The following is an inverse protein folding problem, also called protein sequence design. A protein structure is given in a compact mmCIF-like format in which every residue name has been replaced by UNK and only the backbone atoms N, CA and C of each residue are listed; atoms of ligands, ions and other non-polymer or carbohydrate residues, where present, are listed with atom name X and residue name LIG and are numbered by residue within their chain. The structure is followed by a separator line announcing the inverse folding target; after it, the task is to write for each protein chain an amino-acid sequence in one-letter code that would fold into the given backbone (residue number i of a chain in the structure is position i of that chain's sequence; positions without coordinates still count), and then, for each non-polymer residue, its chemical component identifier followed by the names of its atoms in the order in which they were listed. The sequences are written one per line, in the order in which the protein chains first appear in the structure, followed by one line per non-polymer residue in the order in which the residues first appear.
data_IF_568631092735
#
_entry.id   IF_568631092735
#
_cell.length_a   1.000
_cell.length_b   1.000
_cell.length_c   1.000
_cell.angle_alpha   90.00
_cell.angle_beta   90.00
_cell.angle_gamma   90.00
#
_symmetry.space_group_name_H-M   'P 1'
#
loop_
_entity.id
_entity.type
_entity.pdbx_description
1 polymer ?
#
# COMPACT_ATOMS: atom_id res chain seq x y z
N UNK A 1 22.75 13.23 -5.60
CA UNK A 1 21.54 12.47 -5.65
C UNK A 1 20.12 13.50 -4.98
N UNK A 2 19.93 13.91 -5.38
CA UNK A 2 18.75 15.44 -5.10
C UNK A 2 18.09 14.87 -4.02
N UNK A 3 17.62 14.59 -2.75
CA UNK A 3 16.90 14.45 -2.07
C UNK A 3 15.82 15.88 -2.17
N UNK A 4 14.54 15.00 -2.91
CA UNK A 4 13.41 15.70 -3.07
C UNK A 4 12.14 14.71 -1.98
N UNK A 5 11.65 16.43 -0.80
CA UNK A 5 10.64 15.55 -0.25
C UNK A 5 9.10 15.51 -0.60
N UNK A 6 9.08 15.77 -2.39
CA UNK A 6 8.41 15.22 -2.82
C UNK A 6 7.59 14.07 -3.22
N UNK A 7 6.07 13.85 -3.27
CA UNK A 7 5.59 12.42 -3.31
C UNK A 7 6.02 11.62 -4.41
N UNK A 8 5.58 10.54 -4.46
CA UNK A 8 6.07 9.66 -5.73
C UNK A 8 5.75 9.86 -6.82
N UNK A 9 4.31 9.99 -6.94
CA UNK A 9 3.66 10.45 -8.27
C UNK A 9 4.44 11.72 -8.71
N UNK A 10 4.85 13.03 -7.99
CA UNK A 10 6.04 13.95 -8.46
C UNK A 10 7.47 13.48 -8.92
N UNK A 11 7.81 12.34 -8.16
CA UNK A 11 9.02 12.17 -9.48
C UNK A 11 8.81 11.07 -10.50
N UNK A 12 7.33 10.57 -10.23
CA UNK A 12 7.40 9.61 -11.84
C UNK A 12 7.48 10.91 -12.65
N UNK A 13 6.60 11.69 -12.28
CA UNK A 13 6.43 12.97 -13.42
C UNK A 13 7.53 13.53 -13.95
N UNK A 14 8.79 14.08 -12.80
CA UNK A 14 9.78 14.30 -13.29
C UNK A 14 10.71 13.22 -13.77
N UNK A 15 11.03 12.27 -14.04
CA UNK A 15 11.70 11.18 -14.31
C UNK A 15 10.98 10.95 -16.31
N UNK A 16 9.55 11.16 -16.14
CA UNK A 16 8.98 11.29 -17.58
C UNK A 16 8.63 12.09 -18.25
N UNK A 17 8.75 13.46 -17.40
CA UNK A 17 9.41 14.86 -18.01
C UNK A 17 10.75 15.29 -19.10
N UNK A 18 11.90 14.39 -18.30
CA UNK A 18 12.99 14.60 -19.22
C UNK A 18 13.07 13.37 -19.88
N UNK A 19 12.40 12.52 -20.45
CA UNK A 19 12.19 11.50 -21.28
C UNK A 19 12.10 12.06 -22.43
N UNK A 20 12.54 11.67 -23.62
CA UNK A 20 12.04 11.67 -25.20
C UNK A 20 10.50 11.23 -25.11
N UNK A 21 9.53 11.94 -26.09
CA UNK A 21 8.05 11.35 -26.14
C UNK A 21 7.98 9.36 -26.60
N UNK A 22 8.87 9.31 -27.35
CA UNK A 22 9.44 8.08 -28.00
C UNK A 22 9.53 7.22 -27.08
N UNK A 23 10.25 6.96 -26.11
CA UNK A 23 11.17 6.76 -24.94
C UNK A 23 9.58 6.00 -23.57
N UNK A 24 9.33 7.23 -23.48
CA UNK A 24 8.54 7.46 -22.17
C UNK A 24 7.31 6.07 -22.04
N UNK A 25 6.74 5.60 -23.21
CA UNK A 25 6.01 4.41 -23.59
C UNK A 25 7.04 3.27 -23.35
N UNK A 26 7.83 3.25 -23.49
CA UNK A 26 9.23 2.09 -23.40
C UNK A 26 9.53 1.94 -21.95
N UNK A 27 9.09 3.51 -21.20
CA UNK A 27 9.76 3.16 -19.76
C UNK A 27 9.44 2.22 -18.80
N UNK A 28 10.42 1.97 -18.39
CA UNK A 28 10.16 0.64 -17.38
C UNK A 28 9.05 1.45 -16.17
N UNK A 29 9.19 2.73 -16.13
CA UNK A 29 7.77 2.89 -14.69
C UNK A 29 6.64 3.27 -15.18
N UNK A 30 6.51 3.03 -17.01
CA UNK A 30 5.31 2.94 -16.61
C UNK A 30 4.54 0.56 -17.79
N UNK A 31 5.91 0.42 -17.47
CA UNK A 31 5.51 -0.74 -17.71
C UNK A 31 4.43 -1.85 -16.71
N UNK A 32 4.75 -1.62 -15.62
CA UNK A 32 3.83 -2.41 -14.87
C UNK A 32 2.11 -2.29 -14.96
N UNK A 33 2.19 -0.89 -14.71
CA UNK A 33 0.48 -0.62 -15.50
C UNK A 33 0.20 -0.90 -16.60
N UNK A 34 1.15 -0.45 -17.48
CA UNK A 34 0.83 -1.53 -19.17
C UNK A 34 0.31 -2.22 -19.16
N UNK A 35 1.45 -3.53 -18.74
CA UNK A 35 0.98 -5.06 -18.45
C UNK A 35 -0.33 -5.31 -17.79
N UNK A 36 -0.63 -4.72 -16.68
CA UNK A 36 -2.15 -4.85 -15.74
C UNK A 36 -3.46 -4.55 -16.84
N UNK A 37 -2.64 -3.13 -17.84
CA UNK A 37 -4.10 -3.03 -18.71
C UNK A 37 -4.17 -3.82 -19.74
N UNK A 38 -3.09 -4.34 -20.27
CA UNK A 38 -3.17 -5.05 -21.53
C UNK A 38 -3.62 -6.68 -20.96
N UNK A 39 -3.36 -7.13 -19.82
CA UNK A 39 -3.93 -8.21 -19.26
C UNK A 39 -5.60 -8.00 -18.97
N UNK A 40 -6.48 -7.00 -18.42
CA UNK A 40 -7.74 -6.93 -18.50
C UNK A 40 -8.60 -6.66 -19.64
N UNK A 41 -7.82 -5.56 -20.80
CA UNK A 41 -7.88 -6.08 -22.31
C UNK A 41 -8.20 -7.05 -22.79
N UNK A 42 -7.98 -8.00 -22.12
CA UNK A 42 -7.64 -9.42 -22.92
C UNK A 42 -9.20 -10.45 -22.19
N UNK A 43 -9.86 -9.99 -21.68
CA UNK A 43 -11.11 -10.75 -20.82
C UNK A 43 -12.30 -9.82 -21.36
N UNK A 44 -13.30 -10.89 -21.18
CA UNK A 44 -14.71 -9.96 -21.61
C UNK A 44 -15.41 -9.14 -20.68
N UNK A 45 -16.41 -8.49 -21.03
CA UNK A 45 -17.08 -7.45 -20.11
C UNK A 45 -17.54 -8.27 -18.48
N UNK A 46 -18.19 -9.10 -18.84
CA UNK A 46 -19.02 -9.97 -17.45
C UNK A 46 -17.71 -10.69 -16.48
N UNK A 47 -16.72 -11.04 -16.88
CA UNK A 47 -15.55 -11.24 -16.05
C UNK A 47 -15.14 -9.96 -15.73
N UNK A 48 -14.17 -9.10 -16.25
CA UNK A 48 -14.04 -8.03 -15.95
C UNK A 48 -14.58 -7.58 -14.63
N UNK A 49 -16.30 -7.82 -15.35
CA UNK A 49 -17.11 -6.51 -14.00
C UNK A 49 -17.34 -7.52 -12.45
N UNK A 50 -16.91 -9.18 -12.76
CA UNK A 50 -16.85 -9.64 -11.65
C UNK A 50 -15.68 -9.86 -10.61
N UNK A 51 -13.98 -9.50 -11.65
CA UNK A 51 -13.53 -8.55 -11.02
C UNK A 51 -13.15 -7.84 -10.34
N UNK A 52 -13.63 -6.61 -10.75
CA UNK A 52 -14.06 -5.42 -10.28
C UNK A 52 -14.45 -5.53 -8.75
N UNK A 53 -15.87 -6.02 -8.72
CA UNK A 53 -16.70 -6.09 -7.57
C UNK A 53 -15.97 -6.99 -6.91
N UNK A 54 -15.43 -8.14 -6.82
CA UNK A 54 -14.07 -8.50 -6.04
C UNK A 54 -13.20 -7.56 -5.29
N UNK A 55 -12.52 -7.10 -6.35
CA UNK A 55 -11.67 -6.21 -5.68
C UNK A 55 -12.04 -4.92 -4.97
N UNK A 56 -13.53 -4.36 -5.65
CA UNK A 56 -14.01 -3.18 -4.69
C UNK A 56 -14.58 -3.71 -2.77
N UNK A 57 -14.92 -5.16 -3.12
CA UNK A 57 -15.32 -6.02 -1.96
C UNK A 57 -13.88 -6.25 -1.22
N UNK A 58 -12.73 -5.91 -1.63
CA UNK A 58 -11.44 -6.53 -0.66
C UNK A 58 -10.98 -5.01 0.06
N UNK A 59 -10.96 -3.72 -0.91
CA UNK A 59 -11.08 -2.71 -0.95
C UNK A 59 -11.57 -2.45 0.31
N UNK A 60 -12.85 -2.89 0.42
CA UNK A 60 -13.75 -2.40 2.15
C UNK A 60 -13.28 -3.01 2.61
N UNK A 61 -12.76 -4.29 2.77
CA UNK A 61 -12.52 -4.85 3.91
C UNK A 61 -10.73 -4.67 4.63
N UNK A 62 -9.76 -3.61 3.87
CA UNK A 62 -8.61 -3.45 4.00
C UNK A 62 -8.88 -2.09 5.23
N UNK A 63 -9.93 -1.51 5.26
CA UNK A 63 -9.96 -0.89 6.29
C UNK A 63 -10.00 -1.43 7.86
N UNK A 64 -10.15 -2.36 7.64
CA UNK A 64 -9.97 -3.66 9.46
C UNK A 64 -8.71 -3.22 9.85
N UNK A 65 -7.31 -3.06 8.70
CA UNK A 65 -5.91 -2.92 9.43
C UNK A 65 -5.43 -1.99 10.39
N UNK A 66 -6.13 -0.82 10.01
CA UNK A 66 -5.95 0.51 10.81
C UNK A 66 -6.64 0.23 12.54
N UNK A 67 -8.33 -0.94 12.58
CA UNK A 67 -8.54 -0.79 13.75
C UNK A 67 -7.66 -2.07 14.44
N UNK A 68 -6.94 -2.46 14.17
CA UNK A 68 -6.48 -3.89 14.72
C UNK A 68 -4.87 -3.26 15.01
N UNK A 69 -4.12 -1.93 14.42
CA UNK A 69 -3.49 -1.50 14.63
C UNK A 69 -3.93 -0.44 15.91
N UNK A 70 -5.00 0.49 15.94
CA UNK A 70 -5.31 0.91 17.21
C UNK A 70 -5.83 -0.28 18.60
N UNK A 71 -6.09 -1.29 17.86
CA UNK A 71 -6.01 -1.93 19.42
C UNK A 71 -5.30 -2.59 19.96
N UNK A 72 -3.90 -2.33 19.66
CA UNK A 72 -2.63 -2.90 20.12
C UNK A 72 -1.99 -1.80 21.36
N UNK A 73 -2.26 -1.03 21.64
CA UNK A 73 -1.98 0.09 22.57
C UNK A 73 -3.01 -0.45 23.55
N UNK A 74 -3.94 -0.28 23.32
CA UNK A 74 -5.39 -1.33 24.67
C UNK A 74 -4.31 -2.47 24.79
N UNK A 75 -4.32 -3.36 23.74
CA UNK A 75 -3.57 -4.94 24.31
C UNK A 75 -2.33 -4.50 25.04
N UNK A 76 -1.60 -4.11 25.01
CA UNK A 76 -0.21 -3.70 25.80
C UNK A 76 -0.57 -3.03 27.19
N UNK A 77 -1.29 -2.22 26.96
CA UNK A 77 -2.38 -1.75 28.71
C UNK A 77 -2.76 -2.89 29.59
N UNK A 78 -3.55 -3.61 28.96
CA UNK A 78 -3.95 -4.89 29.56
C UNK A 78 -2.60 -5.58 30.30
N UNK A 79 -1.69 -5.61 29.83
CA UNK A 79 -0.45 -6.29 30.18
C UNK A 79 0.36 -5.31 31.07
N UNK A 80 -0.44 -4.38 31.40
CA UNK A 80 0.79 -3.18 32.00
C UNK A 80 1.65 -3.85 32.82
N UNK A 81 1.31 -4.27 33.78
CA UNK A 81 2.12 -4.74 35.21
C UNK A 81 3.00 -5.72 35.00
N UNK A 82 2.99 -7.19 33.94
CA UNK A 82 3.80 -8.05 34.07
C UNK A 82 4.44 -7.15 32.41
N UNK A 83 4.07 -6.61 31.73
CA UNK A 83 5.21 -5.64 30.29
C UNK A 83 6.02 -4.97 30.85
N UNK A 84 5.87 -3.62 31.89
CA UNK A 84 6.72 -3.17 32.68
C UNK A 84 7.26 -3.85 33.36
N UNK A 85 7.36 -4.89 34.01
CA UNK A 85 8.42 -5.29 34.70
C UNK A 85 9.41 -6.37 33.93
N UNK A 86 8.67 -6.47 32.82
CA UNK A 86 9.86 -7.31 31.88
C UNK A 86 10.90 -5.81 31.21
N UNK A 87 10.12 -5.14 30.49
CA UNK A 87 10.36 -4.15 29.97
C UNK A 87 11.68 -2.95 30.50
N UNK A 88 11.12 -2.68 31.90
CA UNK A 88 12.63 -1.85 33.49
C UNK A 88 13.22 -3.20 34.47
N UNK A 89 12.98 -4.72 33.84
CA UNK A 89 13.56 -5.33 34.85
C UNK A 89 15.03 -4.59 34.97
N UNK A 90 15.60 -4.73 36.76
CA UNK A 90 17.32 -4.53 36.88
C UNK A 90 17.92 -3.65 36.31
N UNK A 91 16.97 -2.66 36.03
CA UNK A 91 17.63 -1.51 34.51
C UNK A 91 18.21 -1.69 33.60
N UNK A 92 17.46 -2.83 33.11
CA UNK A 92 17.43 -3.42 31.49
C UNK A 92 17.31 -2.57 30.67
N UNK A 93 17.54 -2.38 29.37
CA UNK A 93 17.32 -1.17 28.58
C UNK A 93 16.18 -2.48 27.44
N UNK A 94 15.46 -3.61 27.94
CA UNK A 94 14.34 -4.00 27.35
C UNK A 94 13.36 -2.98 26.61
N UNK A 95 13.01 -1.80 27.28
CA UNK A 95 12.39 -1.14 26.98
C UNK A 95 12.76 -0.19 25.51
N UNK A 96 13.97 -0.24 25.58
CA UNK A 96 14.22 0.48 23.97
C UNK A 96 14.48 -0.35 22.83
N UNK A 97 14.77 -1.72 22.87
CA UNK A 97 14.58 -2.70 22.21
C UNK A 97 13.43 -2.88 21.38
N UNK A 98 12.43 -3.01 22.80
CA UNK A 98 10.92 -3.04 22.66
C UNK A 98 10.14 -2.10 21.58
N UNK A 99 10.34 -1.03 21.77
CA UNK A 99 10.41 0.22 21.08
C UNK A 99 10.88 0.26 19.65
N UNK A 100 11.57 0.09 19.52
CA UNK A 100 11.86 -0.19 18.38
C UNK A 100 11.74 -1.44 17.34
N UNK A 101 11.44 -2.66 17.80
CA UNK A 101 10.28 -3.62 17.42
C UNK A 101 9.67 -2.95 17.29
N UNK A 102 8.45 -2.36 18.13
CA UNK A 102 7.03 -1.52 18.08
C UNK A 102 7.06 -1.04 16.95
N UNK A 103 7.74 -0.05 16.82
CA UNK A 103 7.78 1.12 15.85
C UNK A 103 8.38 0.27 14.16
N UNK A 104 8.81 -0.61 14.36
CA UNK A 104 8.97 -1.20 12.71
C UNK A 104 7.87 -1.92 12.36
N UNK A 105 7.57 -2.89 13.17
CA UNK A 105 6.29 -3.54 12.93
C UNK A 105 4.75 -2.27 12.74
N UNK A 106 4.93 -1.12 13.48
CA UNK A 106 3.52 -0.52 12.92
C UNK A 106 4.05 0.37 12.17
N UNK A 107 5.22 0.59 11.52
CA UNK A 107 5.69 1.47 9.99
C UNK A 107 5.40 0.32 8.91
N UNK A 108 5.51 -1.25 9.55
CA UNK A 108 5.58 -1.83 7.86
C UNK A 108 4.15 -2.21 8.15
N UNK A 109 3.08 -2.36 9.32
CA UNK A 109 1.69 -2.56 8.96
C UNK A 109 1.39 -1.20 8.40
N UNK A 110 1.55 -0.41 8.26
CA UNK A 110 0.91 1.07 7.89
C UNK A 110 1.26 1.14 6.16
N UNK A 111 2.35 1.04 5.92
CA UNK A 111 3.08 0.82 4.74
C UNK A 111 2.65 -0.13 3.94
N UNK A 112 2.52 -1.38 3.87
CA UNK A 112 1.47 -2.38 3.57
C UNK A 112 0.13 -2.53 3.38
N UNK A 113 -0.56 -2.06 4.50
CA UNK A 113 -1.66 -1.44 4.58
C UNK A 113 -2.08 -0.28 3.77
N UNK A 114 -1.17 0.76 3.27
CA UNK A 114 -1.28 1.89 1.57
C UNK A 114 -0.58 1.93 0.73
N UNK A 115 -0.19 0.93 0.65
CA UNK A 115 0.36 -0.27 -0.68
C UNK A 115 -1.01 -0.94 -0.95
N UNK A 116 -1.18 -1.55 -0.28
CA UNK A 116 -2.42 -2.88 -1.14
C UNK A 116 -3.63 -1.73 -0.96
N UNK A 117 -3.87 -0.66 -0.68
CA UNK A 117 -4.99 0.05 -1.00
C UNK A 117 -5.03 0.92 -2.36
N UNK A 118 -3.92 1.78 -2.73
CA UNK A 118 -2.84 2.13 -3.95
C UNK A 118 -3.12 1.00 -5.30
N UNK A 119 -2.35 -0.46 -4.91
CA UNK A 119 -2.92 -1.40 -5.81
C UNK A 119 -4.27 -1.44 -6.31
N UNK A 120 -5.08 -1.85 -5.17
CA UNK A 120 -6.32 -2.00 -5.40
C UNK A 120 -7.41 -0.96 -6.02
N UNK A 121 -6.53 0.27 -5.72
CA UNK A 121 -7.16 1.43 -6.39
C UNK A 121 -6.89 1.43 -7.99
N UNK A 122 -5.43 1.33 -8.45
CA UNK A 122 -4.96 0.95 -9.81
C UNK A 122 -5.75 -0.05 -10.50
N UNK A 123 -6.08 -1.29 -9.73
CA UNK A 123 -6.63 -1.91 -10.48
C UNK A 123 -8.20 -1.87 -10.90
N UNK A 124 -8.90 -1.04 -9.92
CA UNK A 124 -10.09 -0.71 -9.97
C UNK A 124 -10.55 0.43 -10.83
N UNK A 125 -8.98 0.92 -10.88
CA UNK A 125 -9.60 2.32 -12.15
C UNK A 125 -9.06 2.14 -13.67
N UNK A 126 -8.24 0.86 -13.69
CA UNK A 126 -7.83 0.58 -14.82
C UNK A 126 -8.96 -0.54 -15.44
N UNK A 127 -9.63 -1.42 -14.28
CA UNK A 127 -10.98 -2.10 -14.96
C UNK A 127 -12.25 -1.04 -15.34
N UNK A 128 -12.66 0.04 -14.57
CA UNK A 128 -13.72 1.04 -14.85
C UNK A 128 -13.29 1.58 -15.93
N UNK A 129 -12.41 2.34 -16.48
CA UNK A 129 -11.94 2.56 -17.62
C UNK A 129 -11.91 1.65 -18.90
N UNK A 130 -11.64 0.56 -18.67
CA UNK A 130 -12.49 -0.25 -20.09
C UNK A 130 -13.65 -0.50 -19.98
N UNK A 131 -14.25 -0.93 -18.66
CA UNK A 131 -15.71 -1.24 -19.20
C UNK A 131 -16.78 -0.12 -19.37
N UNK A 132 -16.25 1.21 -19.11
CA UNK A 132 -16.40 2.57 -19.80
C UNK A 132 -16.46 2.77 -20.90
N UNK A 133 -14.83 2.13 -21.74
CA UNK A 133 -14.88 2.25 -22.94
C UNK A 133 -16.03 1.20 -23.90
N UNK A 134 -16.66 0.32 -23.53
CA UNK A 134 -16.70 -1.01 -24.15
C UNK A 134 -18.44 -0.85 -23.88
N UNK A 135 -18.89 0.15 -23.12
CA UNK A 135 -19.74 0.66 -23.06
C UNK A 135 -20.82 1.60 -24.25
#
# INVERSE_FOLDING_TARGET
MKFSMRGDAHKLYLRLKEMPIEDIKKSRYLKETATLKEFYLLLDSETLQLIYYQIVKEKSGIGIIPIFATAIPWLLFLFANPLENFLFHDGSSNWMIFSVIYLILLSISLILHFKEKAWAGVHTEIIRDILDKRN
#
